data_IF_018710143109
#
_entry.id   IF_018710143109
#
_cell.length_a   1.000
_cell.length_b   1.000
_cell.length_c   1.000
_cell.angle_alpha   90.00
_cell.angle_beta   90.00
_cell.angle_gamma   90.00
#
_symmetry.space_group_name_H-M   'P 1'
#
loop_
_entity.id
_entity.type
_entity.pdbx_description
1 polymer ?
#
# COMPACT_ATOMS: atom_id res chain seq x y z
N UNK A 1 2.01 21.32 11.63
CA UNK A 1 3.42 20.63 12.39
C UNK A 1 3.71 19.59 12.29
N UNK A 2 3.04 18.92 12.87
CA UNK A 2 3.17 17.24 12.72
C UNK A 2 3.59 16.44 11.04
N UNK A 3 3.20 17.08 9.91
CA UNK A 3 3.32 16.65 8.57
C UNK A 3 4.88 16.73 8.26
N UNK A 4 5.74 18.14 9.46
CA UNK A 4 6.91 18.68 8.59
C UNK A 4 7.86 17.50 9.71
N UNK A 5 7.18 16.82 10.87
CA UNK A 5 8.27 16.87 11.86
C UNK A 5 8.44 14.96 10.91
N UNK A 6 7.59 14.28 10.21
CA UNK A 6 7.28 13.34 9.54
C UNK A 6 8.32 13.18 8.56
N UNK A 7 8.08 13.97 7.63
CA UNK A 7 8.94 13.98 6.24
C UNK A 7 9.99 14.50 6.65
N UNK A 8 11.02 14.80 8.11
CA UNK A 8 12.18 15.21 8.31
C UNK A 8 13.02 13.92 9.03
N UNK A 9 12.48 12.55 9.37
CA UNK A 9 12.73 11.39 9.77
C UNK A 9 12.83 10.46 9.08
N UNK A 10 11.73 10.56 8.47
CA UNK A 10 10.79 8.95 7.25
C UNK A 10 10.88 9.82 5.58
N UNK A 11 11.50 10.50 5.02
CA UNK A 11 11.09 11.50 4.01
C UNK A 11 9.74 11.58 3.51
N UNK A 12 9.65 11.67 2.61
CA UNK A 12 8.29 11.60 1.82
C UNK A 12 7.35 10.40 1.85
N UNK A 13 6.22 10.54 2.61
CA UNK A 13 6.09 9.46 3.11
C UNK A 13 4.53 9.69 2.48
N UNK A 14 4.17 8.22 1.62
CA UNK A 14 2.89 8.13 0.71
C UNK A 14 1.98 7.12 1.22
N UNK A 15 0.77 7.19 1.65
CA UNK A 15 -0.47 6.39 2.03
C UNK A 15 -1.59 6.20 1.17
N UNK A 16 -1.57 5.19 0.71
CA UNK A 16 -3.12 4.62 -0.07
C UNK A 16 -3.59 3.93 0.61
N UNK A 17 -5.03 3.58 0.15
CA UNK A 17 -6.28 2.90 0.72
C UNK A 17 -7.14 2.24 -0.08
N UNK A 18 -6.78 0.76 -0.14
CA UNK A 18 -8.08 0.16 -0.98
C UNK A 18 -8.93 -0.79 -0.10
N UNK A 19 -9.77 -0.86 -0.86
CA UNK A 19 -10.75 -2.63 -0.46
C UNK A 19 -10.14 -4.25 -1.16
N UNK A 20 -10.02 -4.78 -0.29
CA UNK A 20 -10.05 -5.99 -0.17
C UNK A 20 -11.00 -7.21 0.37
N UNK A 21 -11.54 -8.22 -0.95
CA UNK A 21 -12.36 -9.32 -0.87
C UNK A 21 -12.38 -10.18 0.21
N UNK A 22 -13.24 -10.37 1.00
CA UNK A 22 -12.90 -11.44 2.47
C UNK A 22 -11.65 -12.76 2.20
N UNK A 23 -12.35 -13.54 0.74
CA UNK A 23 -11.37 -14.36 0.71
C UNK A 23 -9.56 -13.89 0.01
N UNK A 24 -9.63 -12.70 -0.13
CA UNK A 24 -7.51 -12.00 -0.14
C UNK A 24 -7.53 -11.21 1.01
N UNK A 25 -8.18 -11.16 1.81
CA UNK A 25 -8.37 -9.72 2.79
C UNK A 25 -7.61 -10.66 4.25
N UNK A 26 -7.95 -11.81 4.80
CA UNK A 26 -7.75 -12.95 5.40
C UNK A 26 -6.31 -13.23 5.13
N UNK A 27 -5.86 -13.89 3.85
CA UNK A 27 -4.56 -14.14 3.28
C UNK A 27 -3.31 -12.75 3.50
N UNK A 28 -4.11 -11.76 3.56
CA UNK A 28 -3.01 -10.50 3.07
C UNK A 28 -2.78 -10.20 4.34
N UNK A 29 -3.65 -10.04 5.56
CA UNK A 29 -4.01 -9.78 7.00
C UNK A 29 -2.78 -10.82 7.44
N UNK A 30 -3.33 -11.90 7.52
CA UNK A 30 -1.83 -13.35 7.75
C UNK A 30 -0.64 -13.57 7.15
N UNK A 31 -0.49 -12.67 6.26
CA UNK A 31 1.31 -12.99 5.56
C UNK A 31 1.15 -13.90 4.55
N UNK A 32 -0.09 -15.03 4.34
CA UNK A 32 -0.15 -15.95 3.30
C UNK A 32 -0.08 -15.49 2.20
N UNK A 33 -0.25 -14.23 2.27
CA UNK A 33 0.03 -13.34 0.41
C UNK A 33 0.47 -11.91 0.98
N UNK A 34 1.57 -11.80 0.20
CA UNK A 34 2.57 -10.96 0.35
C UNK A 34 2.61 -9.69 -0.59
N UNK A 35 1.23 -9.78 -1.18
CA UNK A 35 1.40 -8.62 -2.03
C UNK A 35 0.02 -8.14 -2.40
N UNK A 36 -0.52 -7.20 -3.23
CA UNK A 36 -1.89 -7.12 -3.79
C UNK A 36 -2.17 -6.40 -5.15
N UNK A 37 -3.25 -6.89 -6.09
CA UNK A 37 -2.86 -6.86 -7.18
C UNK A 37 -3.99 -5.48 -7.50
N UNK A 38 -3.32 -4.32 -8.09
CA UNK A 38 -4.56 -3.58 -8.63
C UNK A 38 -4.62 -2.87 -10.25
N UNK A 39 -5.89 -3.12 -10.46
CA UNK A 39 -5.91 -2.48 -12.13
C UNK A 39 -6.44 -0.93 -11.53
N UNK A 40 -5.27 -0.08 -12.40
CA UNK A 40 -5.67 1.31 -12.53
C UNK A 40 -6.75 2.31 -12.69
N UNK A 41 -7.26 2.77 -11.70
CA UNK A 41 -8.63 3.78 -12.31
C UNK A 41 -8.73 5.17 -12.69
N UNK A 42 -9.18 5.75 -12.05
CA UNK A 42 -8.83 7.39 -12.46
C UNK A 42 -8.73 7.88 -11.10
N UNK A 43 -8.51 7.40 -9.99
CA UNK A 43 -8.61 7.68 -8.69
C UNK A 43 -7.25 8.21 -8.49
N UNK A 44 -7.29 9.51 -7.33
CA UNK A 44 -5.67 9.80 -7.50
C UNK A 44 -4.84 9.39 -6.56
N UNK A 45 -5.36 8.28 -5.53
CA UNK A 45 -4.06 6.97 -4.94
C UNK A 45 -3.79 6.48 -6.24
N UNK A 46 -3.47 6.07 -7.42
CA UNK A 46 -2.67 5.55 -8.33
C UNK A 46 -1.60 6.65 -8.48
N UNK A 47 -1.95 8.11 -8.39
CA UNK A 47 -0.54 9.10 -8.85
C UNK A 47 0.34 8.77 -7.73
N UNK A 48 -0.37 8.42 -6.28
CA UNK A 48 0.57 8.04 -4.95
C UNK A 48 1.38 6.63 -5.40
N UNK A 49 1.10 5.80 -6.10
CA UNK A 49 1.72 4.95 -6.75
C UNK A 49 2.87 5.13 -7.59
N UNK A 50 2.25 5.70 -8.50
CA UNK A 50 3.03 5.97 -9.94
C UNK A 50 3.92 7.06 -9.30
N UNK A 51 3.97 8.22 -8.54
CA UNK A 51 5.16 8.93 -7.30
C UNK A 51 6.07 7.94 -6.75
N UNK A 52 5.45 7.23 -5.87
CA UNK A 52 6.22 6.43 -5.22
C UNK A 52 7.49 5.26 -6.46
N UNK A 53 6.98 4.53 -7.40
CA UNK A 53 7.77 4.12 -8.59
C UNK A 53 8.85 5.40 -9.56
N UNK A 54 8.38 6.42 -9.09
CA UNK A 54 9.15 7.87 -9.94
C UNK A 54 10.44 7.93 -8.92
N UNK A 55 10.04 7.50 -7.56
CA UNK A 55 11.22 8.08 -6.63
C UNK A 55 10.92 9.21 -5.41
N UNK A 56 10.03 9.60 -5.84
CA UNK A 56 9.17 11.61 -5.20
C UNK A 56 8.90 11.19 -4.18
N UNK A 57 8.08 9.59 -3.79
CA UNK A 57 7.81 9.25 -2.41
C UNK A 57 9.05 8.45 -1.82
N UNK A 58 9.53 8.36 -0.83
CA UNK A 58 10.52 7.55 -0.22
C UNK A 58 9.64 6.39 0.48
N UNK A 59 8.68 6.42 0.92
CA UNK A 59 8.10 5.56 1.81
C UNK A 59 6.82 5.27 1.49
N UNK A 60 6.20 4.34 1.04
CA UNK A 60 4.74 3.67 0.90
C UNK A 60 3.90 3.35 2.12
N UNK A 61 2.93 3.50 2.53
CA UNK A 61 2.15 2.69 3.44
C UNK A 61 1.04 2.41 3.00
N UNK A 62 0.05 0.96 2.80
CA UNK A 62 -0.91 0.43 2.21
C UNK A 62 -1.50 0.67 3.28
N UNK A 63 -2.88 0.59 3.41
CA UNK A 63 -3.98 0.11 4.35
C UNK A 63 -4.96 -0.11 3.24
N UNK A 64 -5.86 -1.49 3.97
CA UNK A 64 -6.62 -2.45 2.89
C UNK A 64 -7.26 -2.39 4.34
N UNK A 65 -8.63 -2.23 3.57
CA UNK A 65 -9.83 -2.43 4.22
C UNK A 65 -10.70 -3.64 3.74
N UNK A 66 -11.35 -3.95 4.82
CA UNK A 66 -12.57 -5.28 4.53
C UNK A 66 -13.52 -4.73 3.73
N UNK A 67 -13.63 -5.21 2.36
CA UNK A 67 -14.75 -4.60 1.31
C UNK A 67 -16.53 -4.77 1.89
N UNK A 68 -16.60 -5.45 3.16
CA UNK A 68 -17.57 -5.43 3.68
C UNK A 68 -18.09 -4.36 5.03
N UNK A 69 -17.08 -4.06 5.31
CA UNK A 69 -16.72 -3.52 6.45
C UNK A 69 -15.62 -2.35 6.98
N UNK A 70 -15.90 -0.99 6.61
CA UNK A 70 -15.12 -0.06 6.79
C UNK A 70 -14.30 0.54 8.04
N UNK A 71 -14.30 -0.35 8.76
CA UNK A 71 -13.52 -0.10 10.09
C UNK A 71 -12.57 -1.66 10.51
N UNK A 72 -12.51 -2.74 9.75
CA UNK A 72 -11.30 -3.33 9.80
C UNK A 72 -10.71 -3.43 8.97
N UNK A 73 -9.17 -3.20 9.31
CA UNK A 73 -8.21 -3.03 8.13
C UNK A 73 -6.77 -3.46 8.63
N UNK A 74 -6.12 -3.83 7.99
CA UNK A 74 -4.80 -4.04 8.17
C UNK A 74 -3.91 -2.81 7.51
N UNK A 75 -2.49 -2.69 7.91
CA UNK A 75 -1.33 -1.59 7.23
C UNK A 75 -0.25 -2.55 7.25
N UNK A 76 0.20 -1.86 5.92
CA UNK A 76 1.61 -3.09 5.90
C UNK A 76 2.97 -1.96 4.64
N UNK A 77 4.07 -1.71 5.25
CA UNK A 77 4.93 -1.15 4.94
C UNK A 77 5.39 -1.72 3.39
N UNK A 78 5.50 -0.88 2.65
CA UNK A 78 5.52 -1.14 0.59
C UNK A 78 6.87 -1.24 0.52
N UNK A 79 7.07 -2.80 0.08
CA UNK A 79 8.56 -2.97 0.15
C UNK A 79 9.19 -3.05 -2.04
N UNK A 80 8.11 -2.93 -2.71
CA UNK A 80 7.98 -2.61 -3.68
C UNK A 80 6.50 -2.36 -4.52
N UNK A 81 6.82 -1.74 -5.44
CA UNK A 81 5.22 -1.35 -6.22
C UNK A 81 5.95 -1.83 -7.75
N UNK A 82 5.42 -2.66 -8.52
CA UNK A 82 5.92 -2.56 -9.94
C UNK A 82 4.45 -2.75 -10.88
N UNK A 83 4.50 -2.65 -11.97
CA UNK A 83 3.55 -1.59 -12.81
C UNK A 83 3.77 -2.41 -14.24
N UNK A 84 2.70 -3.02 -15.02
CA UNK A 84 2.36 -3.58 -15.88
C UNK A 84 1.14 -3.76 -16.56
N UNK A 85 1.16 -2.70 -17.93
CA UNK A 85 -0.43 -2.89 -18.97
C UNK A 85 -1.09 -1.91 -17.63
N UNK A 86 -0.98 -1.21 -16.58
CA UNK A 86 -1.96 -0.26 -16.02
C UNK A 86 -2.42 -1.27 -15.06
N UNK A 87 -1.95 -2.54 -14.44
CA UNK A 87 -2.02 -3.13 -13.52
C UNK A 87 -0.34 -3.10 -12.31
N UNK A 88 -0.99 -2.59 -11.23
CA UNK A 88 -0.53 -2.48 -10.04
C UNK A 88 0.11 -3.72 -9.29
N UNK A 89 1.30 -4.25 -8.76
CA UNK A 89 1.60 -4.99 -8.31
C UNK A 89 1.96 -4.89 -6.81
N UNK A 90 1.48 -5.09 -5.51
CA UNK A 90 2.14 -3.98 -4.37
C UNK A 90 2.61 -4.95 -3.45
N UNK A 91 3.73 -4.60 -2.88
CA UNK A 91 4.13 -5.88 -2.07
C UNK A 91 4.65 -5.42 -1.05
N UNK A 92 4.39 -6.22 0.29
CA UNK A 92 5.45 -5.15 1.64
C UNK A 92 6.81 -6.08 2.16
N UNK A 93 6.89 -5.33 3.14
CA UNK A 93 8.10 -5.82 4.08
C UNK A 93 7.54 -7.17 4.48
N UNK A 94 8.05 -8.36 5.09
CA UNK A 94 7.57 -9.65 5.39
C UNK A 94 8.20 -9.65 6.95
N UNK A 95 7.22 -9.72 8.19
CA UNK A 95 7.26 -9.45 9.14
C UNK A 95 7.61 -10.71 9.58
N UNK A 96 7.67 -12.38 9.11
CA UNK A 96 8.52 -13.43 9.48
C UNK A 96 10.15 -12.67 9.55
N UNK A 97 10.98 -12.55 9.03
CA UNK A 97 12.51 -12.27 9.69
C UNK A 97 12.42 -11.73 10.73
N UNK A 98 12.11 -11.39 12.18
CA UNK A 98 12.68 -10.77 13.16
C UNK A 98 13.35 -12.13 13.70
#
# INVERSE_FOLDING_TARGET
MFERLNNEVYGNVGVVKFKSAPEFYHKEKNGIKNNTVRLRDLDERFNILDDYIAGKIDRLVVKIFLATMDYELFQRVVKDVSKYEGIYVITWEDHRNN
#
